data_IF_956044905431
#
_entry.id   IF_956044905431
#
_cell.length_a   1.000
_cell.length_b   1.000
_cell.length_c   1.000
_cell.angle_alpha   90.00
_cell.angle_beta   90.00
_cell.angle_gamma   90.00
#
_symmetry.space_group_name_H-M   'P 1'
#
loop_
_entity.id
_entity.type
_entity.pdbx_description
1 polymer ?
#
# COMPACT_ATOMS: atom_id res chain seq x y z
N UNK A 1 -42.51 10.36 -40.70
CA UNK A 1 -42.80 11.19 -39.13
C UNK A 1 -42.29 10.71 -38.26
N UNK A 2 -41.85 11.61 -37.21
CA UNK A 2 -41.26 11.42 -35.68
C UNK A 2 -42.65 10.77 -35.01
N UNK A 3 -41.76 10.15 -34.12
CA UNK A 3 -42.20 10.15 -32.23
C UNK A 3 -41.68 8.87 -31.78
N UNK A 4 -40.02 9.18 -31.34
CA UNK A 4 -40.05 10.15 -30.07
C UNK A 4 -39.71 9.04 -29.55
N UNK A 5 -38.22 9.13 -28.94
CA UNK A 5 -37.26 8.72 -27.95
C UNK A 5 -38.38 9.14 -26.61
N UNK A 6 -38.35 8.65 -25.75
CA UNK A 6 -38.87 8.93 -24.10
C UNK A 6 -37.23 9.25 -23.72
N UNK A 7 -36.79 10.43 -23.41
CA UNK A 7 -36.11 10.29 -22.44
C UNK A 7 -36.42 10.34 -21.12
N UNK A 8 -35.89 8.96 -20.43
CA UNK A 8 -35.72 8.75 -19.24
C UNK A 8 -34.84 9.90 -18.67
N UNK A 9 -36.17 10.96 -17.21
CA UNK A 9 -35.92 12.04 -17.14
C UNK A 9 -34.60 11.28 -15.64
N UNK A 10 -34.01 11.87 -14.84
CA UNK A 10 -33.11 11.24 -14.14
C UNK A 10 -34.15 11.55 -13.08
N UNK A 11 -34.25 10.58 -12.19
CA UNK A 11 -34.83 10.44 -10.37
C UNK A 11 -34.32 11.48 -9.99
N UNK A 12 -35.14 11.67 -8.99
CA UNK A 12 -34.99 13.04 -8.14
C UNK A 12 -35.45 12.82 -6.41
N UNK A 13 -34.88 13.85 -5.97
CA UNK A 13 -35.56 13.41 -4.28
C UNK A 13 -36.54 13.59 -4.17
N UNK A 14 -37.05 15.06 -4.91
CA UNK A 14 -38.67 15.04 -4.88
C UNK A 14 -39.53 13.54 -5.02
N UNK A 15 -39.21 12.51 -6.18
CA UNK A 15 -39.57 12.08 -6.28
C UNK A 15 -39.75 11.04 -5.56
N UNK A 16 -38.01 10.34 -4.79
CA UNK A 16 -38.35 9.78 -3.65
C UNK A 16 -39.01 10.34 -2.10
N UNK A 17 -38.63 11.28 -2.10
CA UNK A 17 -40.01 11.67 -1.06
C UNK A 17 -41.40 11.66 -1.31
N UNK A 18 -42.00 11.69 -2.30
CA UNK A 18 -43.66 11.97 -2.67
C UNK A 18 -44.05 10.30 -2.41
N UNK A 19 -42.73 9.05 -3.03
CA UNK A 19 -43.18 7.83 -2.82
C UNK A 19 -43.50 7.30 -1.29
N UNK A 20 -42.22 7.92 -0.53
CA UNK A 20 -42.13 7.88 0.90
C UNK A 20 -43.05 8.54 1.90
N UNK A 21 -43.79 9.32 1.05
CA UNK A 21 -44.54 9.95 1.69
C UNK A 21 -44.08 11.00 3.13
N UNK A 22 -42.45 11.61 2.46
CA UNK A 22 -41.27 12.41 3.41
C UNK A 22 -41.29 13.44 3.03
N UNK A 23 -40.63 14.36 3.83
CA UNK A 23 -40.11 15.72 3.35
C UNK A 23 -39.08 15.38 2.63
N UNK A 24 -38.59 16.72 1.26
CA UNK A 24 -37.34 16.42 0.42
C UNK A 24 -36.47 16.29 1.53
N UNK A 25 -36.37 17.37 2.53
CA UNK A 25 -35.34 17.36 3.47
C UNK A 25 -34.92 16.25 4.06
N UNK A 26 -36.05 15.38 4.57
CA UNK A 26 -35.97 13.85 5.99
C UNK A 26 -34.97 13.02 4.58
N UNK A 27 -35.23 13.00 3.33
CA UNK A 27 -34.67 12.57 1.96
C UNK A 27 -33.52 12.61 2.10
N UNK A 28 -33.40 14.08 2.06
CA UNK A 28 -31.08 14.86 1.80
C UNK A 28 -30.84 14.17 3.44
N UNK A 29 -31.80 14.40 4.30
CA UNK A 29 -30.66 14.32 5.62
C UNK A 29 -30.50 12.10 5.87
N UNK A 30 -31.32 11.62 4.87
CA UNK A 30 -31.33 10.23 5.21
C UNK A 30 -30.12 9.49 4.35
N UNK A 31 -29.92 10.30 2.97
CA UNK A 31 -28.71 10.27 2.25
C UNK A 31 -27.38 10.57 2.36
N UNK A 32 -27.32 11.64 3.85
CA UNK A 32 -26.43 11.94 4.26
C UNK A 32 -26.04 11.54 5.76
N UNK A 33 -26.95 10.31 5.64
CA UNK A 33 -26.50 9.69 7.29
C UNK A 33 -26.71 10.54 8.81
N UNK A 34 -27.69 11.68 8.39
CA UNK A 34 -27.73 12.54 9.74
C UNK A 34 -28.35 11.61 10.88
N UNK A 35 -27.70 11.63 11.58
CA UNK A 35 -28.24 10.90 13.22
C UNK A 35 -29.55 11.06 13.78
N UNK A 36 -29.93 12.53 13.66
CA UNK A 36 -31.42 13.09 13.49
C UNK A 36 -32.67 12.17 12.67
N UNK A 37 -32.44 11.64 12.03
CA UNK A 37 -33.22 10.74 11.17
C UNK A 37 -33.11 9.10 11.42
N UNK A 38 -34.54 8.35 12.28
CA UNK A 38 -34.43 7.78 12.77
C UNK A 38 -34.09 6.31 11.67
N UNK A 39 -33.79 5.49 12.09
CA UNK A 39 -33.03 4.24 11.32
C UNK A 39 -34.03 3.71 10.41
N UNK A 40 -35.22 3.54 10.65
CA UNK A 40 -36.09 3.01 9.67
C UNK A 40 -36.49 3.42 8.77
N UNK A 41 -36.50 5.27 8.75
CA UNK A 41 -36.99 5.86 7.44
C UNK A 41 -35.58 6.08 7.06
N UNK A 42 -34.49 6.08 7.30
CA UNK A 42 -33.37 5.85 6.60
C UNK A 42 -33.44 4.80 5.73
N UNK A 43 -33.65 3.65 6.79
CA UNK A 43 -33.34 1.94 5.61
C UNK A 43 -34.71 2.40 4.06
N UNK A 44 -35.39 2.75 4.51
CA UNK A 44 -36.80 3.47 3.94
C UNK A 44 -36.13 4.06 2.47
N UNK A 45 -35.59 5.06 2.64
CA UNK A 45 -35.23 6.10 1.44
C UNK A 45 -33.88 5.45 1.14
N UNK A 46 -33.06 4.81 1.57
CA UNK A 46 -31.83 4.38 0.92
C UNK A 46 -32.07 3.09 0.09
N UNK A 47 -33.05 1.98 0.40
CA UNK A 47 -33.86 1.03 -0.52
C UNK A 47 -34.65 1.85 -1.80
N UNK A 48 -35.21 2.79 -1.23
CA UNK A 48 -36.01 3.59 -2.62
C UNK A 48 -35.10 3.62 -3.57
N UNK A 49 -33.80 4.72 -2.89
CA UNK A 49 -33.37 5.62 -4.04
C UNK A 49 -32.54 4.63 -4.89
N UNK A 50 -32.01 3.24 -4.20
CA UNK A 50 -31.15 1.78 -4.60
C UNK A 50 -32.07 1.75 -5.92
N UNK A 51 -33.50 1.47 -5.50
CA UNK A 51 -34.23 0.29 -6.47
C UNK A 51 -34.54 1.15 -7.97
N UNK A 52 -34.74 2.53 -7.31
CA UNK A 52 -34.86 3.28 -8.61
C UNK A 52 -33.58 4.25 -9.11
N UNK A 53 -32.57 3.59 -8.79
CA UNK A 53 -31.13 4.12 -9.70
C UNK A 53 -30.89 5.53 -9.69
N UNK A 54 -30.97 6.11 -8.04
CA UNK A 54 -31.19 7.28 -7.80
C UNK A 54 -29.36 7.35 -8.09
N UNK A 55 -28.75 8.23 -8.30
CA UNK A 55 -27.89 8.33 -7.93
C UNK A 55 -27.63 9.66 -6.82
N UNK A 56 -27.38 9.73 -5.41
CA UNK A 56 -27.41 11.12 -4.80
C UNK A 56 -25.82 11.49 -5.19
N UNK A 57 -25.93 12.64 -5.83
CA UNK A 57 -25.04 13.75 -6.17
C UNK A 57 -24.91 14.27 -4.78
N UNK A 58 -23.79 13.90 -4.15
CA UNK A 58 -23.30 14.80 -2.89
C UNK A 58 -23.18 16.65 -3.20
N UNK A 59 -23.88 17.07 -2.39
CA UNK A 59 -23.74 18.39 -2.94
C UNK A 59 -22.14 18.87 -2.48
N UNK A 60 -21.19 18.25 -3.02
CA UNK A 60 -19.97 18.44 -3.36
C UNK A 60 -19.90 19.99 -2.99
N UNK A 61 -19.44 20.87 -2.00
CA UNK A 61 -19.16 21.99 -1.83
C UNK A 61 -17.90 22.45 -2.69
N UNK A 62 -18.57 22.48 -3.82
CA UNK A 62 -17.16 23.17 -4.55
C UNK A 62 -15.93 24.14 -3.98
N UNK A 63 -15.43 23.26 -4.04
CA UNK A 63 -13.75 24.22 -3.03
C UNK A 63 -13.56 25.14 -3.40
N UNK A 64 -14.02 26.83 -2.77
CA UNK A 64 -13.51 28.19 -2.92
C UNK A 64 -12.24 28.04 -3.73
N UNK A 65 -12.13 28.53 -5.37
CA UNK A 65 -11.37 28.41 -6.11
C UNK A 65 -9.84 28.86 -5.58
N UNK A 66 -9.52 29.38 -4.57
CA UNK A 66 -8.66 29.80 -3.44
C UNK A 66 -8.15 28.97 -2.19
N UNK A 67 -9.00 28.41 -1.94
CA UNK A 67 -9.01 27.75 -0.41
C UNK A 67 -7.85 26.56 -0.12
N UNK A 68 -6.91 27.00 0.40
CA UNK A 68 -5.89 26.04 0.86
C UNK A 68 -6.28 25.01 2.00
N UNK A 69 -6.18 23.32 1.54
CA UNK A 69 -6.54 22.54 2.27
C UNK A 69 -5.37 22.20 2.94
N UNK A 70 -5.27 21.48 4.22
CA UNK A 70 -4.18 21.10 5.09
C UNK A 70 -4.91 19.55 5.01
N UNK A 71 -3.70 18.94 4.81
CA UNK A 71 -3.49 17.28 5.18
C UNK A 71 -2.28 16.53 6.12
N UNK A 72 -2.68 15.89 6.95
CA UNK A 72 -1.74 15.52 7.83
C UNK A 72 -1.24 13.44 6.95
N UNK A 73 0.32 13.88 7.04
CA UNK A 73 1.03 12.68 7.34
C UNK A 73 1.37 11.77 8.37
N UNK A 74 0.74 10.84 8.52
CA UNK A 74 1.60 10.08 9.83
C UNK A 74 2.60 9.13 9.41
N UNK A 75 3.77 9.52 10.24
CA UNK A 75 5.18 8.55 9.23
C UNK A 75 5.62 7.77 10.56
N UNK A 76 5.27 6.47 10.37
CA UNK A 76 6.11 5.33 11.57
C UNK A 76 7.62 5.78 11.17
N UNK A 77 8.02 5.85 11.85
CA UNK A 77 9.58 6.10 12.32
C UNK A 77 10.55 4.27 12.22
N UNK A 78 11.30 3.76 11.83
CA UNK A 78 12.30 2.83 12.18
C UNK A 78 12.34 2.80 13.41
N UNK A 79 12.28 1.60 14.33
CA UNK A 79 13.17 1.02 15.45
C UNK A 79 14.55 0.98 16.41
N UNK A 80 15.21 1.07 15.39
CA UNK A 80 16.58 1.21 14.77
C UNK A 80 17.46 2.59 16.03
N UNK A 81 17.96 1.82 17.17
CA UNK A 81 19.36 2.98 18.00
C UNK A 81 20.49 3.22 16.99
N UNK A 82 20.61 2.71 15.58
CA UNK A 82 21.52 3.32 14.64
C UNK A 82 20.97 4.43 13.53
N UNK A 83 21.42 5.51 13.73
CA UNK A 83 21.04 6.49 13.14
C UNK A 83 21.08 6.83 11.32
N UNK A 84 21.80 5.68 11.34
CA UNK A 84 22.69 5.44 9.75
C UNK A 84 21.00 4.40 8.86
N UNK A 85 20.42 3.50 9.47
CA UNK A 85 18.86 3.14 9.01
C UNK A 85 18.14 3.91 8.58
N UNK A 86 18.55 4.56 7.30
CA UNK A 86 16.76 5.38 6.87
C UNK A 86 16.35 4.61 5.85
N UNK A 87 15.02 4.36 5.84
CA UNK A 87 14.29 3.75 4.76
C UNK A 87 14.22 4.65 3.94
N UNK A 88 14.77 4.31 2.59
CA UNK A 88 15.02 5.87 1.90
C UNK A 88 13.59 5.59 0.77
N UNK A 89 12.68 4.78 1.34
CA UNK A 89 11.36 5.03 0.85
C UNK A 89 10.54 5.73 1.10
N UNK A 90 10.56 6.50 2.26
CA UNK A 90 9.93 7.93 2.64
C UNK A 90 10.09 8.84 1.86
N UNK A 91 11.56 9.67 2.17
CA UNK A 91 11.42 10.66 0.58
C UNK A 91 11.13 10.35 -0.29
N UNK A 92 10.85 9.59 -0.89
CA UNK A 92 10.34 8.99 -2.35
C UNK A 92 9.14 9.73 -2.54
N UNK A 93 8.17 9.03 -0.96
CA UNK A 93 6.70 9.30 -0.91
C UNK A 93 6.92 10.75 -0.62
N UNK A 94 7.58 11.32 0.20
CA UNK A 94 7.23 12.68 0.31
C UNK A 94 7.60 13.53 -0.94
N UNK A 95 8.30 13.45 -1.73
CA UNK A 95 8.76 13.97 -2.83
C UNK A 95 7.55 14.41 -3.66
N UNK A 96 6.89 12.98 -4.26
CA UNK A 96 5.51 12.86 -4.85
C UNK A 96 4.19 13.59 -4.47
N UNK A 97 4.65 13.45 -3.06
CA UNK A 97 3.24 14.22 -2.24
C UNK A 97 3.48 15.63 -2.63
N UNK A 98 4.64 16.17 -1.91
CA UNK A 98 4.68 17.40 -2.80
C UNK A 98 4.59 18.18 -4.06
N UNK A 99 5.06 16.80 -4.40
CA UNK A 99 4.53 17.49 -6.48
C UNK A 99 3.22 17.67 -6.15
N UNK A 100 2.29 17.10 -6.07
CA UNK A 100 0.95 16.80 -6.47
C UNK A 100 0.10 18.12 -5.50
N UNK A 101 0.95 18.75 -3.97
CA UNK A 101 0.28 19.04 -3.20
C UNK A 101 -0.02 20.43 -4.09
N UNK A 102 1.45 21.59 -4.57
CA UNK A 102 1.15 22.58 -5.35
C UNK A 102 0.35 22.92 -6.23
N UNK A 103 -0.21 21.88 -7.15
CA UNK A 103 -1.14 22.42 -8.73
C UNK A 103 -2.68 22.42 -7.49
N UNK A 104 -2.58 21.20 -6.59
CA UNK A 104 -4.01 21.28 -5.48
C UNK A 104 -4.18 21.71 -4.54
N UNK A 105 -3.62 23.11 -4.21
CA UNK A 105 -2.97 23.35 -3.61
C UNK A 105 -3.42 23.52 -1.73
N UNK A 106 -2.50 22.00 -1.87
CA UNK A 106 -2.40 21.55 -0.50
C UNK A 106 -1.10 21.81 0.15
N UNK A 107 -1.64 21.35 1.26
CA UNK A 107 -0.38 21.64 2.62
C UNK A 107 -0.23 20.36 3.35
N UNK A 108 0.96 20.52 3.56
CA UNK A 108 1.01 18.79 3.90
C UNK A 108 2.27 19.18 5.55
N UNK A 109 0.97 18.63 6.76
CA UNK A 109 1.72 19.10 7.84
C UNK A 109 1.75 17.18 8.52
N UNK A 110 2.56 17.17 9.10
CA UNK A 110 3.82 15.85 8.96
C UNK A 110 4.18 15.64 10.44
N UNK A 111 3.25 13.99 10.78
CA UNK A 111 4.36 13.58 12.39
C UNK A 111 4.67 12.56 12.32
N UNK A 112 5.92 12.33 13.04
CA UNK A 112 6.63 10.84 12.88
C UNK A 112 6.64 9.94 14.29
N UNK A 113 6.13 9.13 13.94
CA UNK A 113 5.52 8.29 15.22
C UNK A 113 6.62 7.19 14.85
N UNK A 114 7.20 7.51 16.86
CA UNK A 114 7.54 6.06 17.08
C UNK A 114 6.98 4.80 17.10
N UNK A 115 7.65 3.60 16.88
CA UNK A 115 7.10 2.27 16.85
C UNK A 115 5.88 2.08 17.90
N UNK A 116 6.25 2.25 18.92
CA UNK A 116 5.77 2.31 20.15
C UNK A 116 4.77 2.91 20.64
N UNK A 117 4.60 3.99 19.81
CA UNK A 117 2.79 4.84 19.96
C UNK A 117 2.01 4.70 18.66
N UNK A 118 2.82 4.12 17.43
CA UNK A 118 2.11 3.68 16.66
C UNK A 118 0.81 2.96 16.98
N UNK A 119 0.52 2.27 17.77
CA UNK A 119 -0.73 1.41 18.01
C UNK A 119 -2.01 1.97 19.04
N UNK A 120 -1.25 3.22 19.68
CA UNK A 120 -2.11 4.10 20.65
C UNK A 120 -1.92 5.49 20.55
N UNK A 121 -1.45 6.04 18.57
CA UNK A 121 -1.23 7.24 18.13
C UNK A 121 -2.85 7.98 17.86
N UNK A 122 -4.09 6.91 17.96
CA UNK A 122 -5.77 7.61 18.01
C UNK A 122 -6.06 7.79 19.45
N UNK A 123 -5.38 7.63 20.25
CA UNK A 123 -5.71 8.03 21.83
C UNK A 123 -5.86 9.38 22.15
N UNK A 124 -7.00 9.59 23.00
CA UNK A 124 -6.78 11.37 23.06
C UNK A 124 -5.75 11.92 23.64
N UNK A 125 -4.96 11.45 24.33
CA UNK A 125 -3.84 11.59 24.96
C UNK A 125 -2.44 11.84 23.74
N UNK A 126 -2.49 11.14 23.26
CA UNK A 126 -1.62 10.82 21.80
C UNK A 126 -1.60 11.32 20.83
N UNK A 127 -2.80 11.34 20.87
CA UNK A 127 -3.42 12.50 19.30
C UNK A 127 -3.13 13.22 18.81
N UNK A 128 -2.10 13.68 17.79
CA UNK A 128 -1.38 14.61 17.08
C UNK A 128 -2.18 15.97 17.14
N UNK A 129 -1.50 16.78 17.60
CA UNK A 129 -2.02 18.38 17.11
C UNK A 129 -2.98 18.37 16.57
N UNK A 130 -2.18 18.31 15.02
CA UNK A 130 -2.85 18.33 13.64
C UNK A 130 -4.79 17.95 13.07
N UNK A 131 -4.87 16.45 14.39
CA UNK A 131 -6.14 15.94 14.39
C UNK A 131 -6.75 16.50 15.30
N UNK A 132 -6.26 16.50 16.83
CA UNK A 132 -6.65 17.32 17.89
C UNK A 132 -7.48 18.71 17.51
N UNK A 133 -6.35 19.19 16.94
CA UNK A 133 -7.00 20.68 16.97
C UNK A 133 -7.97 21.02 15.74
N UNK A 134 -8.43 20.08 14.68
CA UNK A 134 -8.89 20.06 13.46
C UNK A 134 -8.40 20.80 12.57
N UNK A 135 -7.20 20.72 12.56
CA UNK A 135 -5.99 21.69 11.25
C UNK A 135 -6.10 20.72 10.44
N UNK A 136 -6.35 19.99 10.15
CA UNK A 136 -6.09 19.31 8.96
C UNK A 136 -7.80 18.07 8.81
N UNK A 137 -7.83 17.92 7.15
CA UNK A 137 -9.17 17.89 6.79
C UNK A 137 -9.10 16.36 6.15
N UNK A 138 -8.26 15.56 6.42
CA UNK A 138 -7.50 14.04 6.43
C UNK A 138 -6.22 13.62 6.46
N UNK A 139 -5.94 12.37 6.26
CA UNK A 139 -4.39 11.84 6.72
C UNK A 139 -4.30 10.94 5.41
N UNK A 140 -2.60 10.85 5.28
CA UNK A 140 -2.34 9.68 4.68
C UNK A 140 -1.28 9.13 6.02
N UNK A 141 -1.60 7.98 6.11
CA UNK A 141 -0.34 6.93 6.56
C UNK A 141 0.43 6.25 6.37
N UNK A 142 1.53 6.02 6.59
CA UNK A 142 3.08 5.64 5.80
C UNK A 142 3.52 5.15 6.67
N UNK A 143 3.27 3.42 6.45
CA UNK A 143 4.47 2.50 6.91
C UNK A 143 3.05 1.66 8.18
N UNK A 144 3.37 0.56 9.01
CA UNK A 144 2.82 -0.13 9.97
C UNK A 144 1.70 0.56 10.75
N UNK A 145 0.50 0.64 11.23
CA UNK A 145 -0.17 0.80 12.08
C UNK A 145 -1.32 -0.26 12.50
N UNK A 146 -1.42 -0.46 13.61
CA UNK A 146 -2.42 -1.57 14.13
C UNK A 146 -3.79 -0.90 13.33
N UNK A 147 -4.62 -2.34 12.68
CA UNK A 147 -5.82 -2.53 12.13
C UNK A 147 -6.66 -1.24 12.78
N UNK A 148 -6.74 -1.44 14.36
CA UNK A 148 -7.69 -0.82 15.43
C UNK A 148 -7.49 0.65 15.43
N UNK A 149 -6.21 0.91 15.51
CA UNK A 149 -5.75 2.57 15.07
C UNK A 149 -6.31 2.56 13.82
N UNK A 150 -5.75 2.34 12.57
CA UNK A 150 -6.29 2.67 11.18
C UNK A 150 -7.75 2.66 11.37
N UNK A 151 -8.46 2.20 12.08
CA UNK A 151 -10.00 2.09 11.94
C UNK A 151 -10.50 3.12 12.88
N UNK A 152 -9.86 3.35 13.84
CA UNK A 152 -10.32 4.34 14.99
C UNK A 152 -9.82 5.62 14.18
N UNK A 153 -8.63 6.07 13.04
CA UNK A 153 -8.31 7.27 12.89
C UNK A 153 -9.06 7.75 11.10
N UNK A 154 -9.81 6.10 10.77
CA UNK A 154 -10.94 6.60 9.32
C UNK A 154 -12.16 7.30 9.78
N UNK A 155 -12.70 6.67 11.28
CA UNK A 155 -13.66 7.59 11.98
C UNK A 155 -14.01 8.60 12.26
N UNK A 156 -12.76 8.93 12.89
CA UNK A 156 -12.23 10.51 12.69
C UNK A 156 -12.19 11.65 11.78
N UNK A 157 -11.51 11.27 10.62
CA UNK A 157 -11.64 12.06 9.54
C UNK A 157 -10.94 11.34 7.80
N UNK A 158 -11.27 11.40 6.66
CA UNK A 158 -11.19 11.01 5.48
C UNK A 158 -9.11 10.48 5.84
N UNK A 159 -9.13 9.17 5.37
CA UNK A 159 -7.30 8.49 5.43
C UNK A 159 -7.71 7.88 4.14
N UNK A 160 -6.13 7.75 4.11
CA UNK A 160 -5.37 7.10 2.75
C UNK A 160 -4.40 6.40 3.64
N UNK A 161 -3.72 5.28 3.12
CA UNK A 161 -2.89 3.80 3.46
C UNK A 161 -2.25 4.06 2.66
N UNK A 162 -0.45 4.26 2.60
CA UNK A 162 0.26 3.67 1.25
C UNK A 162 1.12 2.33 1.46
N UNK A 163 1.15 1.83 0.82
CA UNK A 163 1.75 0.33 0.98
C UNK A 163 1.55 -0.56 1.76
N UNK A 164 0.44 -0.09 2.54
CA UNK A 164 0.07 -1.16 3.69
C UNK A 164 -2.02 -1.29 3.36
N UNK A 165 -1.80 -2.72 2.67
CA UNK A 165 -2.98 -2.72 2.67
C UNK A 165 -4.04 -3.88 3.97
N UNK A 166 -5.02 -3.82 4.38
CA UNK A 166 -5.03 -4.76 5.22
C UNK A 166 -6.90 -5.16 4.46
N UNK A 167 -6.95 -6.44 4.13
CA UNK A 167 -8.60 -6.42 3.97
C UNK A 167 -9.11 -6.86 4.94
N UNK A 168 -9.15 -6.52 6.64
CA UNK A 168 -10.26 -6.61 7.75
C UNK A 168 -10.58 -5.09 8.01
N UNK A 169 -9.97 -3.56 6.90
CA UNK A 169 -10.45 -2.42 7.12
C UNK A 169 -10.83 -1.73 5.59
N UNK A 170 -11.86 -1.48 5.73
CA UNK A 170 -12.20 -0.84 4.17
C UNK A 170 -11.64 0.54 4.09
N UNK A 171 -10.85 0.86 4.00
CA UNK A 171 -9.77 2.25 3.56
C UNK A 171 -9.50 2.61 2.38
N UNK A 172 -9.21 3.65 1.50
CA UNK A 172 -8.33 4.24 0.62
C UNK A 172 -7.00 3.43 1.39
N UNK A 173 -6.34 2.74 -0.36
CA UNK A 173 -5.04 2.11 -0.25
C UNK A 173 -4.30 2.60 -1.25
N UNK A 174 -3.19 3.00 -1.51
CA UNK A 174 -2.47 3.38 -2.58
C UNK A 174 -1.35 2.09 -2.90
N UNK A 175 -1.24 1.11 -3.33
CA UNK A 175 -0.73 0.19 -3.40
C UNK A 175 0.55 -0.08 -4.31
N UNK A 176 1.32 -0.75 -5.17
CA UNK A 176 1.83 -1.59 -5.78
C UNK A 176 1.34 -2.46 -6.19
N UNK A 177 1.87 -3.14 -7.77
CA UNK A 177 0.65 -4.21 -7.99
C UNK A 177 2.13 -5.62 -7.45
N UNK A 178 2.25 -6.30 -6.96
CA UNK A 178 3.25 -7.34 -6.31
C UNK A 178 2.96 -8.34 -6.89
N UNK A 179 1.71 -8.38 -7.60
CA UNK A 179 1.61 -9.57 -8.40
C UNK A 179 2.14 -9.94 -9.49
N UNK A 180 1.93 -9.16 -10.35
CA UNK A 180 2.95 -8.51 -11.66
C UNK A 180 4.51 -8.32 -10.94
N UNK A 181 4.93 -7.59 -9.86
CA UNK A 181 5.75 -7.81 -9.88
C UNK A 181 6.93 -9.01 -9.48
N UNK A 182 6.21 -10.02 -9.00
CA UNK A 182 6.53 -11.64 -8.78
C UNK A 182 6.61 -11.74 -9.95
N UNK A 183 5.62 -12.19 -10.82
CA UNK A 183 5.83 -12.27 -11.96
C UNK A 183 6.47 -12.02 -13.12
N UNK A 184 7.10 -10.95 -13.15
CA UNK A 184 8.80 -10.07 -13.72
C UNK A 184 9.57 -11.08 -13.30
N UNK A 185 9.83 -10.78 -11.92
CA UNK A 185 10.75 -11.45 -11.25
C UNK A 185 10.99 -13.05 -11.73
N UNK A 186 9.90 -14.02 -11.53
CA UNK A 186 9.91 -15.23 -11.89
C UNK A 186 10.05 -15.44 -13.48
N UNK A 187 9.85 -14.70 -14.23
CA UNK A 187 10.18 -14.96 -15.65
C UNK A 187 11.23 -14.79 -16.70
N UNK A 188 11.60 -13.26 -15.38
CA UNK A 188 13.40 -13.05 -15.35
C UNK A 188 14.19 -13.93 -15.10
N UNK A 189 14.28 -14.77 -14.00
CA UNK A 189 14.93 -15.97 -13.34
C UNK A 189 14.36 -17.45 -14.31
N UNK A 190 13.60 -17.16 -14.70
CA UNK A 190 13.66 -18.47 -15.64
C UNK A 190 14.23 -18.54 -17.35
N UNK A 191 13.87 -16.92 -17.97
CA UNK A 191 14.77 -16.73 -19.22
C UNK A 191 16.49 -17.08 -18.64
N UNK A 192 16.77 -16.46 -17.67
CA UNK A 192 18.60 -17.08 -17.20
C UNK A 192 18.44 -18.72 -16.67
N UNK A 193 17.92 -19.20 -17.00
CA UNK A 193 17.88 -20.52 -16.69
C UNK A 193 17.21 -21.18 -15.45
N UNK A 194 17.16 -20.42 -13.97
CA UNK A 194 16.39 -20.88 -12.84
C UNK A 194 15.24 -21.58 -12.91
N UNK A 195 15.74 -22.79 -11.79
CA UNK A 195 14.43 -23.73 -11.92
C UNK A 195 13.77 -23.86 -10.94
N UNK A 196 14.70 -24.08 -9.59
CA UNK A 196 14.70 -24.03 -8.27
C UNK A 196 15.10 -22.68 -7.32
N UNK A 197 14.05 -21.58 -7.21
CA UNK A 197 14.00 -20.46 -7.09
C UNK A 197 13.55 -20.22 -5.67
N UNK A 198 14.02 -19.62 -4.24
CA UNK A 198 13.69 -19.46 -3.25
C UNK A 198 12.98 -18.02 -2.79
N UNK A 199 12.47 -17.61 -1.82
CA UNK A 199 11.49 -16.46 -1.58
C UNK A 199 12.21 -16.37 -0.20
N UNK A 200 12.85 -14.87 0.24
CA UNK A 200 12.75 -14.96 1.28
C UNK A 200 12.26 -13.69 1.84
N UNK A 201 11.79 -13.85 3.28
CA UNK A 201 10.99 -13.34 3.54
C UNK A 201 10.82 -12.48 4.80
N UNK A 202 10.53 -11.10 4.83
CA UNK A 202 11.11 -10.48 6.07
C UNK A 202 9.86 -9.73 6.41
N UNK A 203 9.57 -9.70 7.90
CA UNK A 203 8.89 -8.63 8.54
C UNK A 203 7.36 -9.02 8.28
N UNK A 204 6.80 -10.55 8.98
CA UNK A 204 5.65 -10.96 8.64
C UNK A 204 4.22 -10.20 9.18
N UNK A 205 4.59 -9.16 9.83
CA UNK A 205 3.23 -8.13 10.54
C UNK A 205 3.04 -7.12 9.08
N UNK A 206 4.11 -7.39 8.68
CA UNK A 206 4.40 -5.74 7.38
C UNK A 206 2.71 -6.95 6.13
N UNK A 207 2.00 -6.05 5.35
CA UNK A 207 1.29 -6.40 4.07
C UNK A 207 2.25 -6.91 3.34
N UNK A 208 3.38 -6.11 2.76
CA UNK A 208 4.16 -6.39 1.44
C UNK A 208 4.51 -7.68 2.00
N UNK A 209 4.77 -8.31 2.80
CA UNK A 209 5.83 -10.09 3.47
C UNK A 209 4.53 -11.04 2.76
N UNK A 210 3.06 -10.22 2.97
CA UNK A 210 1.93 -11.53 2.49
C UNK A 210 1.71 -11.13 1.33
N UNK A 211 1.18 -10.10 0.62
CA UNK A 211 1.00 -9.95 -0.98
C UNK A 211 2.47 -10.57 -1.63
N UNK A 212 3.64 -9.89 -0.88
CA UNK A 212 4.64 -10.48 -2.29
C UNK A 212 4.91 -12.09 -2.23
N UNK A 213 4.36 -12.76 -0.76
CA UNK A 213 4.41 -14.26 -0.79
C UNK A 213 3.00 -15.14 -1.59
N UNK A 214 1.55 -14.48 -1.52
CA UNK A 214 0.86 -14.96 -2.58
C UNK A 214 1.03 -14.39 -3.91
N UNK A 215 1.48 -13.55 -4.04
CA UNK A 215 2.04 -13.26 -5.60
C UNK A 215 3.52 -14.22 -6.15
N UNK A 216 4.43 -14.40 -5.41
CA UNK A 216 5.42 -15.48 -5.53
C UNK A 216 4.27 -16.96 -5.71
N UNK A 217 3.87 -17.46 -4.95
CA UNK A 217 3.66 -18.72 -5.25
C UNK A 217 2.47 -18.57 -6.59
N UNK A 218 1.41 -17.92 -6.93
CA UNK A 218 0.86 -17.28 -8.31
C UNK A 218 2.07 -17.15 -9.16
N UNK A 219 2.96 -16.56 -9.43
CA UNK A 219 3.75 -16.81 -10.45
C UNK A 219 4.59 -17.86 -10.78
N UNK A 220 5.40 -18.73 -9.72
CA UNK A 220 5.48 -19.93 -9.20
C UNK A 220 4.59 -20.91 -10.68
N UNK A 221 3.56 -21.05 -10.26
CA UNK A 221 2.05 -22.18 -10.80
C UNK A 221 2.07 -21.56 -11.90
N UNK A 222 1.90 -20.47 -12.27
CA UNK A 222 1.60 -19.82 -13.73
C UNK A 222 2.68 -20.12 -14.45
N UNK A 223 4.02 -19.59 -14.23
CA UNK A 223 5.40 -20.09 -14.57
C UNK A 223 5.60 -22.09 -15.34
N UNK A 224 4.64 -22.57 -14.46
CA UNK A 224 5.05 -24.10 -13.93
C UNK A 224 6.09 -24.22 -13.59
N UNK A 225 6.65 -23.66 -12.75
CA UNK A 225 7.85 -24.44 -11.51
C UNK A 225 7.22 -25.12 -10.01
N UNK A 226 7.64 -26.08 -9.81
CA UNK A 226 7.42 -27.07 -9.13
C UNK A 226 7.77 -25.63 -7.75
N UNK A 227 6.17 -25.81 -6.60
CA UNK A 227 6.64 -25.07 -5.50
C UNK A 227 7.01 -26.01 -4.46
N UNK A 228 7.82 -25.57 -3.73
CA UNK A 228 8.23 -26.33 -2.53
C UNK A 228 8.35 -25.60 -1.11
N UNK A 229 7.78 -25.81 -0.39
CA UNK A 229 7.62 -25.12 1.26
C UNK A 229 9.07 -24.87 1.69
N UNK A 230 9.82 -25.54 1.41
CA UNK A 230 11.50 -25.50 2.01
C UNK A 230 11.71 -24.33 1.44
N UNK A 231 11.92 -23.98 0.61
CA UNK A 231 11.95 -22.46 -0.29
C UNK A 231 11.22 -21.08 0.08
N UNK A 232 10.64 -21.44 0.84
CA UNK A 232 10.02 -20.14 1.85
C UNK A 232 10.19 -19.71 3.08
N UNK A 233 11.35 -18.92 3.32
CA UNK A 233 12.60 -18.96 3.88
C UNK A 233 11.65 -17.49 4.70
N UNK A 234 11.62 -17.54 5.78
CA UNK A 234 11.18 -16.12 6.88
C UNK A 234 12.66 -15.52 7.95
N UNK A 235 13.31 -14.52 7.59
CA UNK A 235 13.82 -13.98 8.41
C UNK A 235 13.36 -13.81 9.97
N UNK A 236 13.91 -14.28 10.72
CA UNK A 236 13.17 -13.56 12.29
C UNK A 236 14.19 -12.57 12.29
N UNK A 237 12.92 -11.31 12.00
CA UNK A 237 13.80 -9.91 12.82
C UNK A 237 13.92 -9.75 14.05
N UNK A 238 13.05 -10.44 14.75
CA UNK A 238 13.21 -10.47 16.70
C UNK A 238 14.58 -11.12 16.97
N UNK A 239 15.45 -11.88 16.38
CA UNK A 239 16.54 -12.62 16.53
C UNK A 239 17.52 -11.88 16.12
N UNK A 240 18.77 -11.35 16.62
CA UNK A 240 19.78 -10.66 16.53
C UNK A 240 20.32 -11.06 15.51
N UNK A 241 20.82 -12.47 14.84
CA UNK A 241 21.13 -13.53 14.00
C UNK A 241 20.63 -13.70 12.88
N UNK A 242 19.20 -13.14 13.32
CA UNK A 242 18.25 -13.89 12.18
C UNK A 242 18.68 -13.60 10.33
N UNK A 243 19.10 -13.03 9.45
CA UNK A 243 19.93 -12.77 8.89
C UNK A 243 20.86 -13.65 8.70
N UNK A 244 22.02 -14.00 9.46
CA UNK A 244 23.03 -14.41 9.12
C UNK A 244 22.49 -16.34 9.25
N UNK A 245 21.40 -16.52 10.13
CA UNK A 245 20.76 -17.64 10.08
C UNK A 245 20.23 -18.52 8.79
N UNK A 246 19.51 -16.86 8.31
CA UNK A 246 18.64 -17.26 6.91
C UNK A 246 19.63 -17.57 5.85
N UNK A 247 20.94 -16.64 6.30
CA UNK A 247 22.30 -17.19 4.98
C UNK A 247 23.10 -18.10 4.99
N UNK A 248 22.76 -19.16 6.12
CA UNK A 248 23.02 -20.29 6.72
C UNK A 248 22.51 -21.28 5.58
N UNK A 249 21.02 -21.02 5.78
CA UNK A 249 20.08 -21.81 5.64
C UNK A 249 20.43 -21.67 3.92
N UNK A 250 20.48 -20.46 3.19
CA UNK A 250 20.59 -20.15 2.02
C UNK A 250 21.50 -20.96 1.23
N UNK A 251 23.16 -20.98 1.89
CA UNK A 251 23.90 -21.05 1.47
C UNK A 251 23.64 -23.38 1.67
N UNK A 252 22.90 -23.96 2.48
CA UNK A 252 22.66 -25.14 2.68
C UNK A 252 21.68 -25.59 1.33
N UNK A 253 20.41 -24.62 0.95
CA UNK A 253 20.24 -24.97 0.05
C UNK A 253 20.58 -24.88 -1.16
N UNK A 254 21.58 -23.99 -1.61
CA UNK A 254 22.53 -23.93 -2.75
C UNK A 254 23.16 -24.68 -2.94
N UNK A 255 23.66 -25.41 -1.89
CA UNK A 255 24.43 -27.22 -2.19
C UNK A 255 23.78 -28.07 -2.38
N UNK A 256 22.05 -27.76 -2.18
CA UNK A 256 21.25 -28.82 -3.01
C UNK A 256 20.60 -28.61 -4.10
N UNK A 257 20.79 -27.36 -4.58
CA UNK A 257 21.21 -26.93 -5.94
C UNK A 257 19.60 -25.44 -6.63
N UNK A 258 19.28 -24.90 -5.58
CA UNK A 258 18.96 -24.03 -5.59
C UNK A 258 19.64 -22.66 -5.92
N UNK A 259 19.24 -22.24 -7.16
CA UNK A 259 20.14 -21.38 -7.63
C UNK A 259 20.18 -19.88 -7.93
N UNK A 260 18.89 -19.48 -7.38
CA UNK A 260 18.35 -18.12 -7.77
C UNK A 260 16.92 -17.86 -5.93
N UNK A 261 17.79 -16.62 -5.50
CA UNK A 261 16.28 -15.96 -4.12
C UNK A 261 16.06 -15.08 -4.47
N UNK A 262 14.59 -14.72 -4.58
CA UNK A 262 13.84 -13.37 -4.19
C UNK A 262 13.93 -13.12 -2.65
N UNK A 263 14.61 -11.91 -2.82
CA UNK A 263 14.54 -10.66 -1.17
C UNK A 263 12.98 -10.67 -1.65
N UNK A 264 12.14 -10.02 -0.44
CA UNK A 264 10.83 -9.34 -0.37
C UNK A 264 11.36 -8.22 -0.37
N UNK A 265 12.44 -7.84 0.04
CA UNK A 265 13.11 -6.15 -0.06
C UNK A 265 14.35 -6.25 0.06
N UNK A 266 15.01 -4.69 -0.64
CA UNK A 266 16.20 -4.70 -1.08
C UNK A 266 17.09 -4.37 0.07
N UNK A 267 16.52 -3.96 1.42
CA UNK A 267 16.99 -4.05 2.87
C UNK A 267 17.50 -5.60 2.94
N UNK A 268 16.67 -6.15 3.04
CA UNK A 268 16.93 -7.77 3.16
C UNK A 268 17.96 -8.37 2.44
N UNK A 269 17.85 -8.00 0.81
CA UNK A 269 18.65 -8.24 0.36
C UNK A 269 20.07 -8.26 -0.03
N UNK A 270 20.40 -6.56 0.87
CA UNK A 270 21.54 -6.39 0.92
C UNK A 270 22.05 -6.63 2.21
N UNK A 271 21.29 -6.85 3.22
CA UNK A 271 22.10 -7.27 4.17
C UNK A 271 22.40 -9.04 4.12
N UNK A 272 21.34 -9.96 2.77
CA UNK A 272 22.26 -11.01 2.64
C UNK A 272 22.93 -11.18 1.86
N UNK A 273 23.49 -10.28 0.91
CA UNK A 273 24.74 -10.38 0.17
C UNK A 273 25.95 -9.85 1.24
N UNK A 274 25.86 -9.06 2.44
CA UNK A 274 26.94 -9.33 2.97
C UNK A 274 26.84 -10.35 4.19
N UNK A 275 26.18 -11.11 4.80
CA UNK A 275 26.20 -12.55 5.29
C UNK A 275 26.35 -13.48 4.28
N UNK A 276 26.12 -13.31 3.28
CA UNK A 276 26.51 -14.98 2.35
C UNK A 276 27.86 -14.57 2.06
N UNK A 277 28.15 -12.91 1.85
CA UNK A 277 29.53 -13.37 1.39
C UNK A 277 30.84 -13.38 2.47
N UNK A 278 30.10 -13.55 4.19
CA UNK A 278 30.96 -13.47 5.16
C UNK A 278 31.32 -15.29 5.12
N UNK A 279 30.29 -16.11 4.24
CA UNK A 279 29.81 -17.70 4.67
C UNK A 279 30.86 -18.02 3.19
N UNK A 280 31.52 -17.53 2.21
CA UNK A 280 32.39 -17.27 1.16
C UNK A 280 31.36 -18.18 -0.11
N UNK A 281 29.72 -17.73 0.60
CA UNK A 281 28.96 -17.72 -1.12
C UNK A 281 29.06 -16.59 -1.96
N UNK A 282 29.50 -16.56 -3.06
CA UNK A 282 29.61 -15.84 -4.09
C UNK A 282 27.80 -15.24 -4.58
N UNK A 283 27.73 -14.22 -4.82
CA UNK A 283 26.88 -13.54 -5.79
C UNK A 283 26.82 -12.49 -7.12
N UNK A 284 26.79 -13.05 -7.98
CA UNK A 284 25.93 -13.92 -8.44
C UNK A 284 26.53 -15.34 -8.56
N UNK A 285 27.73 -15.56 -8.40
CA UNK A 285 28.94 -16.73 -8.80
C UNK A 285 28.32 -17.74 -8.32
N UNK A 286 28.21 -18.33 -7.04
CA UNK A 286 27.35 -19.25 -6.44
C UNK A 286 25.92 -19.16 -6.43
N UNK A 287 25.11 -18.90 -6.26
CA UNK A 287 23.70 -18.25 -6.09
C UNK A 287 23.01 -16.58 -6.27
N UNK A 288 22.06 -16.37 -7.44
CA UNK A 288 22.08 -15.47 -7.80
C UNK A 288 20.28 -14.86 -6.63
N UNK A 289 20.71 -13.42 -6.17
CA UNK A 289 19.85 -12.53 -5.50
C UNK A 289 19.12 -11.77 -6.22
N UNK A 290 17.72 -11.55 -6.19
CA UNK A 290 16.71 -10.32 -6.84
C UNK A 290 16.37 -9.86 -5.12
N UNK A 291 16.04 -8.16 -5.41
CA UNK A 291 14.99 -8.05 -4.61
C UNK A 291 13.85 -6.86 -4.90
N UNK A 292 13.59 -5.93 -4.05
CA UNK A 292 12.16 -4.99 -4.44
C UNK A 292 12.73 -4.05 -3.38
N UNK A 293 12.07 -2.78 -4.30
CA UNK A 293 12.40 -1.33 -3.65
C UNK A 293 13.45 -0.12 -4.86
N UNK A 294 14.59 -1.20 -5.60
CA UNK A 294 15.41 -0.58 -6.73
C UNK A 294 16.36 0.81 -5.67
N UNK A 295 16.58 0.30 -4.14
CA UNK A 295 17.35 0.86 -3.76
C UNK A 295 18.94 1.16 -3.92
N UNK A 296 19.35 2.28 -4.09
CA UNK A 296 20.84 2.32 -4.36
C UNK A 296 21.38 1.17 -3.14
N UNK A 297 22.92 0.80 -4.09
CA UNK A 297 23.22 -0.06 -3.07
C UNK A 297 24.31 0.56 -2.10
N UNK A 298 24.54 -0.06 -1.11
CA UNK A 298 25.62 0.16 -0.11
C UNK A 298 26.77 0.31 -0.88
N UNK A 299 28.25 1.14 -0.22
CA UNK A 299 29.16 1.54 -1.12
C UNK A 299 29.48 -0.35 -1.16
N UNK A 300 29.41 -1.08 -0.76
CA UNK A 300 30.33 -2.73 -0.48
C UNK A 300 29.38 -3.47 -1.08
N UNK A 301 28.39 -3.48 -1.50
CA UNK A 301 27.38 -4.25 -2.14
C UNK A 301 27.21 -3.67 -4.14
N UNK A 302 27.24 -4.88 -4.41
CA UNK A 302 26.76 -5.16 -6.06
C UNK A 302 25.40 -4.28 -6.11
N UNK A 303 25.07 -4.17 -7.08
CA UNK A 303 23.58 -3.72 -7.54
C UNK A 303 22.03 -4.81 -7.42
N UNK A 304 21.35 -5.33 -6.58
CA UNK A 304 20.70 -5.94 -6.93
C UNK A 304 19.85 -5.53 -8.24
N UNK A 305 19.50 -6.99 -8.95
CA UNK A 305 18.45 -6.99 -9.43
C UNK A 305 16.99 -6.81 -8.83
N UNK A 306 16.20 -5.70 -9.33
CA UNK A 306 14.80 -6.16 -8.32
C UNK A 306 14.05 -4.93 -8.80
N UNK A 307 12.99 -5.22 -8.35
CA UNK A 307 11.24 -4.86 -8.82
C UNK A 307 11.56 -2.80 -8.51
N UNK A 308 11.49 -1.74 -9.11
CA UNK A 308 10.86 -0.66 -8.99
C UNK A 308 10.10 -0.53 -8.75
N UNK A 309 9.32 0.01 -7.18
CA UNK A 309 8.12 0.26 -7.20
C UNK A 309 8.38 1.55 -7.28
N UNK A 310 7.25 2.62 -7.74
CA UNK A 310 6.86 3.81 -8.04
C UNK A 310 6.64 4.72 -6.76
N UNK A 311 7.39 5.05 -5.75
CA UNK A 311 7.19 5.65 -4.60
C UNK A 311 6.43 6.67 -5.20
N UNK A 312 7.41 7.54 -5.51
CA UNK A 312 6.95 8.79 -6.12
C UNK A 312 5.31 8.94 -6.20
N UNK A 313 5.15 8.21 -7.13
CA UNK A 313 3.97 8.16 -8.15
C UNK A 313 2.64 7.81 -6.96
N UNK A 314 3.22 6.73 -5.79
CA UNK A 314 2.29 6.58 -5.18
C UNK A 314 2.09 7.76 -3.86
N UNK A 315 2.78 8.29 -3.44
CA UNK A 315 2.70 9.68 -3.43
C UNK A 315 2.23 10.75 -3.69
N UNK A 316 2.12 10.70 -4.78
CA UNK A 316 1.54 11.64 -5.45
C UNK A 316 -0.51 10.86 -5.61
N UNK A 317 -0.44 9.65 -5.93
CA UNK A 317 -1.82 9.35 -6.16
C UNK A 317 -2.18 9.31 -4.85
N UNK A 318 -1.72 9.23 -3.03
CA UNK A 318 -2.08 9.38 -2.37
C UNK A 318 -2.95 10.62 -1.68
N UNK A 319 -2.32 11.75 -2.59
CA UNK A 319 -2.89 12.95 -2.19
C UNK A 319 -3.95 13.20 -2.91
N UNK A 320 -3.99 12.64 -4.06
CA UNK A 320 -4.85 13.19 -4.99
C UNK A 320 -6.21 11.96 -4.57
N UNK A 321 -5.96 11.03 -3.89
CA UNK A 321 -6.91 10.30 -3.75
C UNK A 321 -7.19 10.44 -2.18
N UNK A 322 -6.63 10.90 -1.81
CA UNK A 322 -7.82 11.54 -0.03
C UNK A 322 -7.84 13.21 -0.53
N UNK A 323 -7.64 14.16 -1.75
CA UNK A 323 -8.41 15.03 -1.64
C UNK A 323 -10.05 14.84 -2.06
N UNK A 324 -10.10 13.49 -3.47
CA UNK A 324 -10.80 13.39 -3.73
C UNK A 324 -12.17 12.66 -2.58
N UNK A 325 -11.55 12.19 -1.57
CA UNK A 325 -12.19 11.15 -0.41
C UNK A 325 -12.58 12.22 0.41
N UNK A 326 -12.19 13.64 0.67
CA UNK A 326 -12.35 14.62 1.50
C UNK A 326 -13.90 15.43 1.11
N UNK A 327 -13.14 15.35 -0.69
CA UNK A 327 -14.29 16.54 -1.34
C UNK A 327 -16.38 15.21 -1.31
N UNK A 328 -15.64 13.76 -1.32
CA UNK A 328 -16.91 12.84 -0.78
C UNK A 328 -16.98 11.43 -0.01
N UNK A 329 -16.85 12.25 0.89
CA UNK A 329 -16.91 11.22 1.91
C UNK A 329 -17.29 9.91 2.32
N UNK A 330 -18.75 9.71 1.83
CA UNK A 330 -19.06 8.37 1.79
C UNK A 330 -18.95 7.91 -0.08
N UNK A 331 -17.63 7.96 -0.54
CA UNK A 331 -17.45 7.56 -1.37
C UNK A 331 -16.82 5.81 -1.06
N UNK A 332 -16.97 4.84 -2.00
CA UNK A 332 -16.83 3.54 -1.22
C UNK A 332 -15.17 3.20 -0.98
N UNK A 333 -14.51 2.93 -0.40
CA UNK A 333 -13.00 2.91 -0.44
C UNK A 333 -12.47 2.49 -1.74
N UNK A 334 -11.43 2.59 -1.94
CA UNK A 334 -10.74 1.86 -3.86
C UNK A 334 -8.90 1.49 -2.89
N UNK A 335 -8.79 0.24 -3.77
CA UNK A 335 -7.14 0.11 -3.27
C UNK A 335 -6.79 0.53 -5.29
N UNK A 336 -6.01 1.33 -5.07
CA UNK A 336 -5.16 1.42 -6.51
C UNK A 336 -3.97 0.89 -6.25
N UNK A 337 -3.85 0.19 -7.44
CA UNK A 337 -2.12 -0.77 -7.45
C UNK A 337 -1.40 -0.02 -8.61
N UNK A 338 -0.32 0.49 -8.32
CA UNK A 338 0.10 1.31 -8.82
C UNK A 338 1.28 0.19 -10.22
N UNK A 339 1.65 0.38 -11.42
CA UNK A 339 2.52 -0.43 -11.67
C UNK A 339 3.71 -0.85 -11.45
N UNK A 340 4.49 -1.56 -11.67
CA UNK A 340 6.16 -1.90 -11.20
C UNK A 340 6.68 -2.48 -12.16
N UNK A 341 7.96 -2.16 -12.70
CA UNK A 341 9.06 -2.68 -13.52
C UNK A 341 10.27 -3.59 -13.04
N UNK A 342 10.65 -4.61 -13.47
CA UNK A 342 12.02 -4.89 -13.23
C UNK A 342 13.01 -3.57 -13.86
N UNK A 343 14.49 -3.58 -12.68
CA UNK A 343 15.32 -2.99 -13.24
C UNK A 343 16.78 -4.29 -13.12
N UNK A 344 16.83 -4.56 -13.97
CA UNK A 344 18.65 -5.81 -13.82
C UNK A 344 19.44 -4.68 -13.38
N UNK A 345 19.71 -5.65 -12.32
CA UNK A 345 21.43 -5.29 -11.65
C UNK A 345 22.77 -6.08 -12.11
N UNK A 346 23.53 -6.45 -10.95
CA UNK A 346 24.67 -7.35 -11.21
C UNK A 346 24.71 -8.59 -10.53
N UNK A 347 23.50 -9.05 -9.70
CA UNK A 347 23.54 -10.12 -8.63
C UNK A 347 22.42 -11.38 -9.42
N UNK A 348 22.29 -11.19 -10.50
CA UNK A 348 21.84 -12.48 -11.56
C UNK A 348 22.81 -12.99 -12.41
N UNK A 349 22.68 -14.52 -12.65
CA UNK A 349 23.81 -14.56 -13.45
C UNK A 349 23.11 -15.18 -14.71
N UNK A 350 23.87 -16.17 -15.53
CA UNK A 350 23.11 -16.62 -16.95
C UNK A 350 23.44 -18.10 -16.35
N UNK A 351 22.27 -19.34 -15.99
CA UNK A 351 22.70 -20.44 -15.92
C UNK A 351 23.61 -21.30 -16.96
N UNK A 352 22.74 -21.16 -18.15
CA UNK A 352 24.15 -21.28 -19.79
C UNK A 352 25.34 -21.06 -19.15
N UNK A 353 25.83 -20.29 -18.49
CA UNK A 353 27.18 -20.10 -18.44
C UNK A 353 28.08 -20.90 -17.84
N UNK A 354 27.25 -21.94 -17.17
CA UNK A 354 28.36 -22.89 -16.83
C UNK A 354 28.38 -24.72 -17.83
#
# INVERSE_FOLDING_TARGET
MQRCLEFNMPVTQKEIAQQLNVSIATVSRSLQSDPAIAPHTRGAVMQLAASLGYRHRHKNRRRRANEIIQIGVLVRTQASEHQQDHNPTFSRFLSGMSEASRPMKVSLSMDFVPPQLCDAIHLPENLPLMIRERIIKGLILVGYFHPQTVAALNEMLPCVRIAQHDPSVAMDCVDHDDMRSMLLLIEHLKAKGHQKIGLLRTGTHLSFNRSRTAAYVEAMMVNQHQLDPELLLQVDDTHPDGIALAAQRIKQLTEQGVTAWICTNDRAGYQQLRALKQLGVSVPGDVSLCGFDNNQPPVDCIKLTSINAPFADMGMVAVRVLCEKIDSPAREPMRLMLNTWLVQGDSVRDQSDL
#
